data_IF_402671864343
#
_entry.id   IF_402671864343
#
_cell.length_a   1.000
_cell.length_b   1.000
_cell.length_c   1.000
_cell.angle_alpha   90.00
_cell.angle_beta   90.00
_cell.angle_gamma   90.00
#
_symmetry.space_group_name_H-M   'P 1'
#
loop_
_entity.id
_entity.type
_entity.pdbx_description
1 polymer ?
#
# COMPACT_ATOMS: atom_id res chain seq x y z
N UNK A 1 19.25 -21.55 0.92
CA UNK A 1 20.15 -21.00 1.00
C UNK A 1 20.27 -19.61 1.08
N UNK A 2 19.89 -18.95 1.57
CA UNK A 2 19.33 -17.75 1.98
C UNK A 2 20.64 -16.49 1.83
N UNK A 3 21.81 -16.86 2.68
CA UNK A 3 22.70 -16.39 3.39
C UNK A 3 23.35 -15.39 1.82
N UNK A 4 22.98 -16.02 0.84
CA UNK A 4 23.54 -15.88 -0.95
C UNK A 4 22.59 -14.56 -1.08
N UNK A 5 21.71 -14.35 -0.86
CA UNK A 5 20.65 -13.48 -1.42
C UNK A 5 21.08 -11.73 -1.30
N UNK A 6 21.51 -11.08 0.22
CA UNK A 6 22.09 -10.15 0.10
C UNK A 6 23.15 -10.03 -0.73
N UNK A 7 24.31 -11.34 -0.43
CA UNK A 7 25.03 -10.93 -1.57
C UNK A 7 25.31 -10.38 -3.18
N UNK A 8 24.12 -11.02 -3.70
CA UNK A 8 23.69 -10.62 -4.92
C UNK A 8 23.95 -8.87 -5.15
N UNK A 9 24.88 -8.91 -6.57
CA UNK A 9 24.44 -7.47 -7.11
C UNK A 9 23.95 -7.41 -8.17
N UNK A 10 23.09 -6.63 -9.05
CA UNK A 10 22.08 -6.16 -10.12
C UNK A 10 20.61 -6.49 -9.49
N UNK A 11 20.78 -7.40 -8.97
CA UNK A 11 19.33 -7.64 -8.46
C UNK A 11 18.56 -6.00 -7.71
N UNK A 12 17.68 -5.54 -8.91
CA UNK A 12 16.89 -4.32 -8.20
C UNK A 12 15.23 -4.60 -8.01
N UNK A 13 14.48 -5.83 -8.15
CA UNK A 13 13.52 -5.73 -8.37
C UNK A 13 13.50 -7.55 -7.12
N UNK A 14 12.47 -7.78 -6.66
CA UNK A 14 12.48 -8.79 -5.77
C UNK A 14 11.06 -9.31 -5.35
N UNK A 15 10.38 -10.71 -5.55
CA UNK A 15 9.25 -11.03 -5.34
C UNK A 15 9.37 -12.37 -4.40
N UNK A 16 8.47 -12.26 -3.12
CA UNK A 16 8.80 -13.33 -2.82
C UNK A 16 7.19 -13.92 -2.17
N UNK A 17 6.62 -15.27 -2.42
CA UNK A 17 5.39 -15.54 -2.46
C UNK A 17 5.56 -16.72 -1.72
N UNK A 18 4.93 -16.57 -0.74
CA UNK A 18 4.62 -17.84 0.08
C UNK A 18 3.88 -18.54 0.70
N UNK A 19 2.37 -18.55 -0.39
CA UNK A 19 1.41 -19.15 -0.64
C UNK A 19 1.86 -20.04 -2.00
N UNK A 20 1.36 -21.30 -2.00
CA UNK A 20 1.05 -22.74 -2.58
C UNK A 20 -0.05 -22.09 -3.56
N UNK A 21 0.50 -22.35 -5.13
CA UNK A 21 -0.14 -22.33 -6.23
C UNK A 21 -1.24 -23.36 -6.06
N UNK A 22 -1.93 -24.09 -5.34
CA UNK A 22 -2.71 -25.14 -5.66
C UNK A 22 -2.57 -26.03 -4.49
N UNK A 23 -3.50 -25.62 -3.23
CA UNK A 23 -3.59 -26.81 -2.30
C UNK A 23 -3.77 -26.19 -0.98
N UNK A 24 -5.03 -26.52 -0.40
CA UNK A 24 -5.25 -25.98 0.95
C UNK A 24 -4.60 -26.76 1.88
N UNK A 25 -3.65 -25.45 2.55
CA UNK A 25 -2.72 -25.94 3.58
C UNK A 25 -3.14 -24.74 4.27
N UNK A 26 -3.48 -25.02 5.21
CA UNK A 26 -3.37 -23.92 6.53
C UNK A 26 -1.64 -23.77 6.99
N UNK A 27 -0.60 -23.47 6.00
CA UNK A 27 0.99 -23.46 6.47
C UNK A 27 0.40 -22.56 7.81
N UNK A 28 0.44 -22.78 9.22
CA UNK A 28 0.30 -22.14 10.57
C UNK A 28 1.95 -20.79 10.52
N UNK A 29 0.86 -19.96 11.02
CA UNK A 29 2.11 -18.65 11.10
C UNK A 29 3.59 -18.43 11.80
N UNK A 30 3.62 -19.82 12.73
CA UNK A 30 5.32 -20.37 13.31
C UNK A 30 5.82 -20.62 12.07
N UNK A 31 5.82 -21.26 10.90
CA UNK A 31 6.43 -22.06 9.80
C UNK A 31 7.06 -21.21 9.02
N UNK A 32 6.31 -20.23 8.66
CA UNK A 32 6.88 -18.37 8.09
C UNK A 32 7.52 -17.83 8.87
N UNK A 33 7.61 -17.63 10.26
CA UNK A 33 8.56 -17.39 11.05
C UNK A 33 9.71 -16.75 11.03
N UNK A 34 10.22 -15.68 10.68
CA UNK A 34 11.57 -15.59 10.45
C UNK A 34 12.21 -15.68 9.33
N UNK A 35 11.51 -16.28 8.04
CA UNK A 35 11.66 -16.60 6.18
C UNK A 35 12.52 -15.57 5.63
N UNK A 36 11.56 -14.42 5.52
CA UNK A 36 11.79 -12.72 5.65
C UNK A 36 13.32 -12.83 6.38
N UNK A 37 13.38 -12.46 7.62
CA UNK A 37 14.52 -12.49 8.67
C UNK A 37 15.53 -12.97 7.23
N UNK A 38 15.70 -14.18 7.52
CA UNK A 38 16.61 -15.24 6.67
C UNK A 38 16.72 -14.86 4.76
N UNK A 39 15.64 -14.45 4.07
CA UNK A 39 15.61 -13.58 2.81
C UNK A 39 16.65 -12.67 2.64
N UNK A 40 17.44 -11.69 3.84
CA UNK A 40 17.15 -10.48 3.80
C UNK A 40 17.99 -9.41 2.50
N UNK A 41 17.18 -8.71 2.05
CA UNK A 41 17.49 -8.42 0.00
C UNK A 41 18.69 -7.33 -0.18
N UNK A 42 18.98 -7.41 -1.34
CA UNK A 42 20.58 -6.28 -1.00
C UNK A 42 19.92 -4.84 -0.93
N UNK A 43 20.99 -4.28 -0.75
CA UNK A 43 20.63 -2.96 -0.24
C UNK A 43 20.20 -1.93 -1.48
N UNK A 44 20.79 -2.49 -2.54
CA UNK A 44 20.51 -1.94 -4.43
C UNK A 44 19.27 -2.16 -4.38
N UNK A 45 17.95 -2.76 -3.40
CA UNK A 45 16.80 -3.26 -4.46
C UNK A 45 15.89 -1.85 -3.84
N UNK A 46 15.16 -1.59 -5.64
CA UNK A 46 14.27 -0.71 -5.56
C UNK A 46 13.14 -1.28 -5.68
N UNK A 47 12.37 -2.42 -5.80
CA UNK A 47 11.04 -3.03 -5.70
C UNK A 47 11.03 -4.04 -4.81
N UNK A 48 10.13 -4.15 -3.89
CA UNK A 48 9.87 -5.63 -2.96
C UNK A 48 8.46 -5.69 -3.31
N UNK A 49 8.16 -7.26 -3.13
CA UNK A 49 7.21 -7.73 -3.61
C UNK A 49 6.99 -8.76 -2.79
N UNK A 50 5.65 -8.61 -1.98
CA UNK A 50 5.81 -9.77 -1.05
C UNK A 50 3.71 -10.44 -1.00
N UNK A 51 3.98 -11.66 -0.81
CA UNK A 51 2.18 -12.12 -1.41
C UNK A 51 3.03 -13.23 -0.29
N UNK A 52 0.83 -13.64 -0.11
CA UNK A 52 1.01 -14.73 0.91
C UNK A 52 1.34 -14.85 2.28
N UNK A 53 2.33 -13.90 2.76
CA UNK A 53 3.45 -14.00 4.26
C UNK A 53 2.41 -13.58 5.25
N UNK A 54 2.46 -14.61 6.20
CA UNK A 54 2.00 -15.22 7.34
C UNK A 54 2.88 -15.00 8.74
N UNK A 55 4.39 -14.52 8.30
CA UNK A 55 5.21 -14.53 9.67
C UNK A 55 5.51 -13.38 10.17
N UNK A 56 6.46 -13.07 10.41
CA UNK A 56 7.16 -11.94 11.71
C UNK A 56 7.44 -10.76 10.78
N UNK A 57 7.03 -9.66 11.04
CA UNK A 57 7.98 -8.56 10.05
C UNK A 57 9.71 -8.75 10.80
N UNK A 58 10.58 -8.81 9.58
CA UNK A 58 12.56 -9.04 9.83
C UNK A 58 12.37 -7.70 10.04
N UNK A 59 13.58 -7.72 10.64
CA UNK A 59 14.37 -6.37 12.01
C UNK A 59 15.11 -5.69 10.65
N UNK A 60 15.23 -6.06 9.24
CA UNK A 60 15.84 -5.42 8.18
C UNK A 60 14.87 -4.61 7.66
N UNK A 61 13.37 -4.37 7.92
CA UNK A 61 12.14 -3.45 7.46
C UNK A 61 13.16 -2.09 8.24
N UNK A 62 14.18 -1.77 9.49
CA UNK A 62 14.41 -1.23 9.75
C UNK A 62 15.40 -0.51 9.50
N UNK A 63 16.32 -1.19 9.05
CA UNK A 63 17.35 -1.02 7.95
C UNK A 63 17.62 0.73 7.27
N UNK A 64 18.28 1.64 7.73
CA UNK A 64 18.22 2.83 6.63
C UNK A 64 19.36 2.63 5.47
N UNK A 65 19.65 1.26 5.40
CA UNK A 65 20.74 1.70 4.04
C UNK A 65 19.77 1.33 2.68
N UNK A 66 18.75 0.79 3.28
CA UNK A 66 17.56 0.48 1.60
C UNK A 66 17.63 2.30 1.46
N UNK A 67 17.85 2.67 0.73
CA UNK A 67 18.11 4.11 0.63
C UNK A 67 17.66 3.75 -1.12
N UNK A 68 17.72 2.47 -1.65
CA UNK A 68 16.84 2.97 -3.11
C UNK A 68 15.78 2.23 -3.07
N UNK A 69 15.26 1.62 -1.98
CA UNK A 69 13.75 0.84 -1.73
C UNK A 69 12.76 1.99 -2.22
N UNK A 70 12.21 2.12 -2.86
CA UNK A 70 11.20 3.41 -3.27
C UNK A 70 9.71 2.26 -3.51
N UNK A 71 9.59 1.13 -3.59
CA UNK A 71 8.28 0.35 -4.16
C UNK A 71 8.21 -0.89 -3.09
N UNK A 72 6.79 -0.74 -3.04
CA UNK A 72 6.24 -2.10 -2.32
C UNK A 72 5.16 -2.48 -2.78
N UNK A 73 5.05 -3.74 -2.88
CA UNK A 73 3.50 -4.20 -2.87
C UNK A 73 3.75 -5.84 -2.04
N UNK A 74 2.24 -5.38 -1.55
CA UNK A 74 2.03 -6.59 -0.36
C UNK A 74 0.43 -7.39 -0.98
N UNK A 75 0.54 -8.46 -0.93
CA UNK A 75 -0.43 -8.76 -1.47
C UNK A 75 -0.70 -10.14 -0.41
N UNK A 76 -2.04 -10.61 -0.15
CA UNK A 76 -2.64 -11.38 1.43
C UNK A 76 -1.48 -11.46 2.27
N UNK A 77 -1.09 -9.94 2.62
CA UNK A 77 0.16 -10.18 4.15
C UNK A 77 -0.61 -9.25 4.68
N UNK A 78 -0.17 -9.53 5.96
CA UNK A 78 -0.38 -9.24 7.66
C UNK A 78 0.85 -8.18 7.89
N UNK A 79 1.23 -7.89 7.02
CA UNK A 79 2.95 -6.96 7.09
C UNK A 79 2.01 -5.12 7.37
N UNK A 80 0.98 -5.50 6.46
CA UNK A 80 0.58 -4.04 6.34
C UNK A 80 -0.38 -3.72 7.81
N UNK A 81 -0.50 -4.49 8.58
CA UNK A 81 -0.87 -3.80 10.22
C UNK A 81 0.33 -3.68 10.78
N UNK A 82 1.74 -4.12 10.96
CA UNK A 82 2.55 -3.84 11.05
C UNK A 82 3.30 -2.19 11.15
N UNK A 83 2.88 -2.44 9.38
CA UNK A 83 3.27 -1.15 9.42
C UNK A 83 2.88 0.50 9.61
N UNK A 84 1.58 0.03 9.86
CA UNK A 84 0.90 0.93 10.57
C UNK A 84 1.18 1.10 11.78
N UNK A 85 1.26 0.24 13.26
CA UNK A 85 1.49 0.35 14.34
C UNK A 85 2.48 1.34 14.64
N UNK A 86 3.79 1.64 13.85
CA UNK A 86 4.99 1.97 13.94
C UNK A 86 4.58 3.33 13.83
N UNK A 87 3.44 4.38 13.96
CA UNK A 87 3.36 5.57 13.21
C UNK A 87 3.12 6.50 14.62
N UNK A 88 3.36 5.89 16.48
CA UNK A 88 2.97 6.16 17.17
C UNK A 88 4.18 6.05 18.02
N UNK A 89 5.15 6.83 17.40
CA UNK A 89 6.32 6.40 18.49
C UNK A 89 7.55 8.31 18.38
N UNK A 90 7.29 8.63 19.42
CA UNK A 90 8.37 10.03 19.54
C UNK A 90 9.76 9.39 19.81
N UNK A 91 10.46 8.07 18.96
CA UNK A 91 11.52 7.25 19.03
C UNK A 91 11.51 6.68 17.54
N UNK A 92 10.80 7.46 16.80
CA UNK A 92 10.98 7.31 14.88
C UNK A 92 12.35 8.72 14.99
N UNK A 93 13.28 8.08 14.99
CA UNK A 93 14.18 8.95 13.71
C UNK A 93 14.15 8.11 12.26
N UNK A 94 12.89 7.88 12.11
CA UNK A 94 12.95 7.66 10.77
C UNK A 94 12.10 9.14 10.02
N UNK A 95 12.86 9.87 10.27
CA UNK A 95 13.61 10.91 9.06
C UNK A 95 14.13 9.92 8.51
N UNK A 96 13.90 9.62 7.38
CA UNK A 96 14.64 8.91 6.36
C UNK A 96 13.89 7.35 5.97
N UNK A 97 12.43 7.28 5.62
CA UNK A 97 12.16 6.52 4.36
C UNK A 97 11.69 7.78 3.25
N UNK A 98 12.67 8.49 2.94
CA UNK A 98 12.08 9.52 2.20
C UNK A 98 12.24 9.00 0.21
N UNK A 99 12.09 7.68 0.37
CA UNK A 99 12.30 7.28 -1.11
C UNK A 99 11.10 6.50 -1.37
N UNK A 100 10.29 5.92 -0.41
CA UNK A 100 8.66 5.00 -0.86
C UNK A 100 7.98 6.71 -1.19
N UNK A 101 8.36 6.54 -2.46
CA UNK A 101 7.19 7.00 -3.43
C UNK A 101 6.01 6.01 -4.16
N UNK A 102 5.90 4.59 -3.89
CA UNK A 102 5.23 3.89 -4.81
C UNK A 102 4.56 3.02 -3.94
N UNK A 103 3.44 2.11 -3.33
CA UNK A 103 2.73 1.27 -2.49
C UNK A 103 1.81 0.38 -3.05
N UNK A 104 1.43 -0.66 -2.92
CA UNK A 104 0.32 -1.61 -3.48
C UNK A 104 -0.36 -2.12 -2.62
N UNK A 105 -1.48 -2.32 -2.51
CA UNK A 105 -1.60 -3.29 -1.34
C UNK A 105 -2.72 -3.92 -1.74
N UNK A 106 -2.71 -5.17 -1.70
CA UNK A 106 -4.02 -5.82 -2.35
C UNK A 106 -4.32 -7.08 -1.14
N UNK A 107 -5.49 -7.32 -1.20
CA UNK A 107 -6.18 -8.71 -0.50
C UNK A 107 -5.69 -8.65 0.75
N UNK A 108 -6.14 -7.65 1.46
CA UNK A 108 -5.84 -6.90 3.38
C UNK A 108 -7.43 -7.04 3.83
N UNK A 109 -8.05 -7.99 3.68
CA UNK A 109 -9.56 -8.18 4.29
C UNK A 109 -9.77 -7.49 5.75
N UNK A 110 -8.75 -7.44 6.56
CA UNK A 110 -8.85 -7.37 8.03
C UNK A 110 -8.42 -5.86 8.00
N UNK A 111 -8.03 -5.16 7.28
CA UNK A 111 -7.44 -3.84 7.15
C UNK A 111 -8.92 -2.84 7.50
N UNK A 112 -9.10 -2.95 8.77
CA UNK A 112 -9.94 -1.50 9.37
C UNK A 112 -9.27 -0.20 8.84
N UNK A 113 -8.29 -0.29 9.32
CA UNK A 113 -7.39 1.56 9.36
C UNK A 113 -6.63 1.70 8.39
N UNK A 114 -6.01 2.50 7.70
CA UNK A 114 -4.98 2.69 7.00
C UNK A 114 -3.62 3.86 7.36
N UNK A 115 -2.34 4.09 7.17
CA UNK A 115 -1.51 4.49 8.29
C UNK A 115 -1.67 5.95 7.73
N UNK A 116 -1.65 6.88 8.98
CA UNK A 116 -1.92 8.44 8.41
C UNK A 116 -0.58 9.38 8.56
N UNK A 117 0.71 8.60 8.66
CA UNK A 117 1.75 9.74 8.27
C UNK A 117 2.74 8.10 6.86
N UNK A 118 1.97 9.10 6.03
CA UNK A 118 3.31 8.87 4.84
C UNK A 118 3.55 9.59 3.61
N UNK A 119 4.25 10.89 4.31
CA UNK A 119 4.39 12.32 3.76
C UNK A 119 5.33 12.45 2.34
N UNK A 120 5.88 11.11 1.95
CA UNK A 120 7.05 10.71 0.89
C UNK A 120 5.80 10.35 -0.29
N UNK A 121 4.67 9.67 -0.37
CA UNK A 121 3.93 8.54 -0.98
C UNK A 121 3.45 9.49 -2.35
N UNK A 122 3.79 9.02 -3.42
CA UNK A 122 3.19 9.62 -4.48
C UNK A 122 2.06 8.87 -5.60
N UNK A 123 2.10 7.50 -5.01
CA UNK A 123 1.10 6.65 -6.11
C UNK A 123 0.75 5.99 -4.77
N UNK A 124 -0.47 5.44 -5.23
CA UNK A 124 -0.86 4.25 -3.93
C UNK A 124 -1.95 3.54 -4.90
N UNK A 125 -1.56 2.27 -4.99
CA UNK A 125 -2.91 0.97 -5.19
C UNK A 125 -3.34 0.66 -4.10
N UNK A 126 -4.72 0.46 -3.88
CA UNK A 126 -5.08 -0.27 -3.07
C UNK A 126 -6.04 -1.07 -3.86
N UNK A 127 -6.56 -2.50 -3.57
CA UNK A 127 -7.54 -3.36 -3.88
C UNK A 127 -7.89 -4.29 -2.62
N UNK A 128 -9.21 -4.28 -2.85
CA UNK A 128 -9.89 -5.73 -1.43
C UNK A 128 -9.60 -5.55 -0.63
N UNK A 129 -10.05 -4.22 -0.07
CA UNK A 129 -10.02 -3.19 1.08
C UNK A 129 -11.73 -3.42 1.84
N UNK A 130 -12.10 -4.45 2.40
CA UNK A 130 -13.66 -5.02 3.12
C UNK A 130 -14.29 -3.97 3.93
N UNK A 131 -12.87 -3.96 5.04
CA UNK A 131 -13.22 -3.72 6.09
C UNK A 131 -12.78 -1.72 6.67
N UNK A 132 -12.01 -1.35 5.38
CA UNK A 132 -11.45 -0.09 5.73
C UNK A 132 -12.66 1.17 4.82
N UNK A 133 -13.13 1.60 5.89
CA UNK A 133 -14.79 2.59 5.49
C UNK A 133 -13.88 3.80 5.73
N UNK A 134 -12.45 4.74 5.20
CA UNK A 134 -12.04 5.75 4.93
C UNK A 134 -10.57 5.53 4.80
N UNK A 135 -10.03 6.05 3.37
CA UNK A 135 -8.29 6.07 4.02
C UNK A 135 -8.02 7.52 4.49
N UNK A 136 -6.95 7.57 4.80
CA UNK A 136 -6.63 9.04 6.05
C UNK A 136 -6.60 10.20 5.09
N UNK A 137 -7.40 11.21 5.48
CA UNK A 137 -7.69 12.66 5.39
C UNK A 137 -5.56 13.23 4.66
N UNK A 138 -5.75 14.36 4.27
CA UNK A 138 -4.75 15.02 3.84
C UNK A 138 -3.00 14.30 3.95
N UNK A 139 -3.22 14.10 2.65
CA UNK A 139 -1.92 13.29 2.15
C UNK A 139 -1.27 14.31 1.17
N UNK A 140 -0.18 15.16 1.02
CA UNK A 140 0.13 16.09 1.00
C UNK A 140 0.93 15.69 -0.84
N UNK A 141 1.12 14.93 -0.72
CA UNK A 141 2.34 14.50 -2.22
C UNK A 141 1.17 13.51 -3.12
N UNK A 142 0.59 12.66 -2.79
CA UNK A 142 -0.27 11.31 -3.25
C UNK A 142 -0.85 11.97 -4.88
N UNK A 143 -0.18 11.83 -5.64
CA UNK A 143 -0.96 12.32 -7.19
C UNK A 143 -1.72 11.27 -7.62
N UNK A 144 -1.56 9.75 -7.99
CA UNK A 144 -1.99 8.70 -8.37
C UNK A 144 -2.56 8.27 -7.68
N UNK A 145 -3.97 8.04 -7.52
CA UNK A 145 -4.99 6.84 -6.29
C UNK A 145 -5.58 6.04 -6.94
N UNK A 146 -5.26 4.42 -7.30
CA UNK A 146 -5.94 3.47 -7.76
C UNK A 146 -6.62 2.48 -6.46
N UNK A 147 -7.99 2.93 -6.43
CA UNK A 147 -8.85 1.59 -5.51
C UNK A 147 -9.62 1.30 -6.15
N UNK A 148 -9.66 -0.58 -5.58
CA UNK A 148 -10.31 -1.23 -6.74
C UNK A 148 -10.64 -2.21 -5.77
N UNK A 149 -11.91 -3.17 -5.89
CA UNK A 149 -13.25 -4.07 -5.09
C UNK A 149 -12.94 -3.46 -3.78
N UNK A 150 -13.01 -2.53 -3.44
CA UNK A 150 -12.91 -1.70 -1.81
C UNK A 150 -14.58 -1.55 -1.43
N UNK A 151 -15.05 -3.01 -0.71
CA UNK A 151 -16.65 -2.50 -0.43
C UNK A 151 -16.53 -1.93 0.74
N UNK A 152 -16.23 -1.95 2.05
CA UNK A 152 -15.67 -0.92 2.72
C UNK A 152 -16.10 0.46 2.79
N UNK A 153 -15.37 0.71 1.47
CA UNK A 153 -15.20 2.02 1.69
C UNK A 153 -16.36 3.02 0.95
N UNK A 154 -16.39 4.36 1.96
CA UNK A 154 -17.75 5.16 1.93
C UNK A 154 -17.53 6.58 1.29
N UNK A 155 -15.98 6.85 1.71
CA UNK A 155 -15.95 8.37 1.14
C UNK A 155 -14.30 8.59 1.20
N UNK A 156 -14.61 9.66 0.10
CA UNK A 156 -12.38 10.00 -0.03
C UNK A 156 -12.54 11.60 -0.16
N UNK A 157 -12.30 12.20 1.12
CA UNK A 157 -12.40 13.59 1.26
C UNK A 157 -10.27 13.97 1.21
N UNK A 158 -10.52 15.14 1.02
CA UNK A 158 -9.39 16.01 1.55
C UNK A 158 -8.41 15.26 0.77
N UNK A 159 -8.07 15.73 -0.81
CA UNK A 159 -6.85 15.36 -1.28
C UNK A 159 -6.41 16.06 -2.16
N UNK A 160 -5.10 16.98 -1.68
CA UNK A 160 -5.26 18.36 -1.93
C UNK A 160 -4.23 18.30 -3.19
N UNK A 161 -3.58 17.28 -3.28
CA UNK A 161 -2.20 16.76 -4.28
C UNK A 161 -2.63 15.77 -5.26
N UNK A 162 -3.75 15.45 -5.55
CA UNK A 162 -4.14 14.29 -6.14
C UNK A 162 -4.74 14.69 -7.53
N UNK A 163 -3.71 14.32 -8.37
CA UNK A 163 -4.03 14.63 -9.76
C UNK A 163 -4.91 13.61 -10.91
N UNK A 164 -4.99 12.38 -10.30
CA UNK A 164 -5.23 11.14 -10.96
C UNK A 164 -6.15 10.38 -10.39
N UNK A 165 -7.41 9.67 -10.23
CA UNK A 165 -8.32 9.17 -9.42
C UNK A 165 -8.74 8.03 -10.63
N UNK A 166 -8.22 6.44 -9.86
CA UNK A 166 -9.71 5.89 -10.61
C UNK A 166 -10.04 4.87 -9.83
N UNK A 167 -11.46 4.53 -9.34
CA UNK A 167 -12.24 3.85 -8.85
C UNK A 167 -12.73 2.66 -9.47
N UNK A 168 -12.69 1.57 -9.17
CA UNK A 168 -13.40 0.56 -10.09
C UNK A 168 -13.74 -0.61 -9.08
N UNK A 169 -15.25 -1.00 -8.89
CA UNK A 169 -15.96 -2.22 -7.90
C UNK A 169 -16.25 -1.62 -6.42
N UNK A 170 -16.13 -0.23 -6.03
CA UNK A 170 -16.15 0.00 -4.99
C UNK A 170 -18.05 0.58 -4.33
N UNK A 171 -18.59 -0.39 -4.41
CA UNK A 171 -20.25 -0.50 -4.32
C UNK A 171 -20.49 0.44 -3.25
N UNK A 172 -19.70 0.60 -2.02
CA UNK A 172 -20.28 1.51 -0.96
C UNK A 172 -19.88 2.94 -1.15
N UNK A 173 -19.15 3.56 -2.02
CA UNK A 173 -18.35 4.58 -2.27
C UNK A 173 -19.73 5.67 -2.31
N UNK A 174 -19.81 6.71 -1.55
CA UNK A 174 -21.20 7.49 -1.78
C UNK A 174 -20.60 9.04 -1.76
N UNK A 175 -19.55 9.35 -1.90
CA UNK A 175 -19.22 10.62 -1.52
C UNK A 175 -17.51 11.09 -1.97
N UNK A 176 -17.53 11.95 -3.10
CA UNK A 176 -15.96 12.23 -3.40
C UNK A 176 -15.62 13.77 -2.94
N UNK A 177 -15.35 14.32 -2.25
CA UNK A 177 -15.23 15.63 -2.41
C UNK A 177 -13.28 16.52 -1.97
N UNK A 178 -13.01 17.91 -1.78
CA UNK A 178 -12.12 18.34 -1.73
C UNK A 178 -10.82 17.86 -2.12
N UNK A 179 -10.82 17.52 -3.33
CA UNK A 179 -9.78 17.83 -4.65
C UNK A 179 -9.21 18.28 -5.42
N UNK A 180 -8.86 19.68 -5.18
CA UNK A 180 -9.06 20.96 -6.20
C UNK A 180 -7.48 20.88 -7.25
N UNK A 181 -7.11 19.67 -7.37
CA UNK A 181 -6.00 19.49 -8.29
C UNK A 181 -6.06 17.93 -8.87
N UNK A 182 -7.75 17.59 -8.93
CA UNK A 182 -8.16 16.14 -9.78
C UNK A 182 -7.85 16.59 -11.27
N UNK A 183 -7.53 15.64 -12.07
CA UNK A 183 -7.94 16.37 -13.41
C UNK A 183 -8.07 15.31 -14.49
N UNK A 184 -8.06 14.18 -13.27
CA UNK A 184 -8.68 12.68 -14.29
C UNK A 184 -9.30 12.17 -13.24
N UNK A 185 -10.56 11.71 -13.25
CA UNK A 185 -11.74 10.69 -12.47
C UNK A 185 -12.04 9.44 -13.44
N UNK A 186 -11.72 8.42 -12.78
CA UNK A 186 -12.37 7.45 -13.55
C UNK A 186 -13.17 6.63 -12.73
N UNK A 187 -14.46 6.11 -12.71
CA UNK A 187 -15.49 5.42 -12.16
C UNK A 187 -16.07 4.37 -13.30
N UNK A 188 -15.53 3.39 -12.31
CA UNK A 188 -16.17 1.91 -12.97
C UNK A 188 -17.03 1.25 -11.77
N UNK A 189 -18.38 0.69 -12.23
CA UNK A 189 -18.95 -0.48 -11.46
C UNK A 189 -19.44 0.43 -9.77
N UNK A 190 -19.34 1.88 -9.63
CA UNK A 190 -19.23 2.12 -8.23
C UNK A 190 -20.75 2.83 -8.22
N UNK A 191 -21.55 2.09 -7.67
CA UNK A 191 -22.79 2.12 -7.97
C UNK A 191 -23.95 3.01 -6.88
N UNK A 192 -23.04 3.68 -6.05
CA UNK A 192 -23.53 4.03 -4.79
C UNK A 192 -23.06 5.44 -4.66
N UNK A 193 -22.07 6.00 -6.08
CA UNK A 193 -21.67 7.22 -5.81
C UNK A 193 -22.87 8.62 -6.34
N UNK A 194 -23.13 9.19 -5.21
CA UNK A 194 -23.94 10.40 -5.25
C UNK A 194 -23.44 11.99 -5.57
N UNK A 195 -22.12 12.22 -5.12
CA UNK A 195 -22.15 13.56 -4.54
C UNK A 195 -20.27 13.51 -5.21
N UNK A 196 -19.93 14.25 -6.36
CA UNK A 196 -18.63 15.13 -6.77
C UNK A 196 -18.88 16.50 -6.38
N UNK A 197 -17.64 17.19 -4.96
CA UNK A 197 -17.94 18.69 -5.35
C UNK A 197 -16.02 18.58 -5.07
N UNK A 198 -16.23 20.06 -4.80
CA UNK A 198 -14.84 20.57 -4.88
C UNK A 198 -13.40 19.75 -6.16
N UNK A 199 -13.81 19.54 -7.03
CA UNK A 199 -13.00 19.76 -7.91
C UNK A 199 -12.78 20.52 -9.05
N UNK A 200 -12.50 21.82 -8.81
CA UNK A 200 -12.29 23.14 -9.96
C UNK A 200 -11.05 22.47 -11.29
N UNK A 201 -10.54 21.92 -10.89
CA UNK A 201 -9.26 21.21 -12.37
C UNK A 201 -9.71 20.15 -13.21
N UNK A 202 -10.76 19.59 -13.00
CA UNK A 202 -11.47 18.30 -13.35
C UNK A 202 -11.21 18.64 -14.63
N UNK A 203 -10.32 17.86 -15.98
CA UNK A 203 -10.64 18.28 -16.97
C UNK A 203 -11.76 16.76 -17.93
N UNK A 204 -11.06 15.50 -17.55
CA UNK A 204 -12.02 14.30 -17.49
C UNK A 204 -12.22 13.46 -16.76
N UNK A 205 -13.57 13.05 -17.39
CA UNK A 205 -14.63 12.04 -16.29
C UNK A 205 -14.81 11.24 -17.36
N UNK A 206 -14.55 9.73 -16.67
CA UNK A 206 -15.11 8.34 -17.53
C UNK A 206 -15.69 7.64 -16.84
#
# INVERSE_FOLDING_TARGET
NAQLLKEKHGIISLEFYFGITGGVSEQSNDEQSGALEALEPPLRLECLEIGDYKGKMPVWHLNTEYTKLHSLKLERSHLWEKLISITSLKVLNVIKMPAFESLKVEECCSLEKFPHHMPALKWLDVALFDSLEQLPDHRPALKPLMVWACYGLKALVNMPALESLELSYCHCIEHLHDMPALKSLMVRRCDRLKTLADMPALESLE
#
